data_IF_908477778830
#
_entry.id   IF_908477778830
#
_cell.length_a   1.000
_cell.length_b   1.000
_cell.length_c   1.000
_cell.angle_alpha   90.00
_cell.angle_beta   90.00
_cell.angle_gamma   90.00
#
_symmetry.space_group_name_H-M   'P 1'
#
loop_
_entity.id
_entity.type
_entity.pdbx_description
1 polymer ?
#
# COMPACT_ATOMS: atom_id res chain seq x y z
N UNK A 1 13.64 36.95 3.65
CA UNK A 1 14.20 36.11 4.11
C UNK A 1 12.53 35.61 4.81
N UNK A 2 11.75 36.34 5.38
CA UNK A 2 10.73 35.64 5.82
C UNK A 2 10.09 35.03 4.84
N UNK A 3 10.18 34.98 3.29
CA UNK A 3 9.30 34.57 2.03
C UNK A 3 10.02 33.49 2.30
N UNK A 4 10.84 32.25 2.15
CA UNK A 4 11.48 31.32 2.56
C UNK A 4 10.29 30.30 3.25
N UNK A 5 10.44 30.87 4.66
CA UNK A 5 9.40 29.99 5.56
C UNK A 5 8.34 30.47 5.14
N UNK A 6 7.52 31.15 4.82
CA UNK A 6 5.88 31.29 3.88
C UNK A 6 5.87 30.53 2.91
N UNK A 7 6.97 30.35 2.16
CA UNK A 7 6.81 29.37 1.16
C UNK A 7 6.46 27.91 1.68
N UNK A 8 7.33 27.75 2.36
CA UNK A 8 7.87 26.11 3.53
C UNK A 8 6.49 26.16 4.02
N UNK A 9 5.60 27.18 4.61
CA UNK A 9 4.50 26.27 5.39
C UNK A 9 3.25 26.75 4.49
N UNK A 10 3.28 27.27 3.79
CA UNK A 10 2.32 27.50 2.15
C UNK A 10 2.32 25.85 1.39
N UNK A 11 3.94 25.51 1.48
CA UNK A 11 4.11 23.87 0.71
C UNK A 11 3.31 22.76 1.65
N UNK A 12 3.67 22.91 2.75
CA UNK A 12 2.80 22.20 4.46
C UNK A 12 2.05 21.76 4.54
N UNK A 13 1.04 22.69 4.32
CA UNK A 13 -0.25 23.18 4.20
C UNK A 13 -0.98 22.42 3.10
N UNK A 14 -0.41 22.60 1.63
CA UNK A 14 -0.94 21.93 0.98
C UNK A 14 -0.81 20.49 0.62
N UNK A 15 0.38 20.23 1.06
CA UNK A 15 1.06 18.97 1.09
C UNK A 15 -0.56 18.38 2.35
N UNK A 16 -0.19 18.78 3.36
CA UNK A 16 -1.68 17.99 4.49
C UNK A 16 -2.82 17.89 4.00
N UNK A 17 -3.35 19.15 3.30
CA UNK A 17 -4.30 18.63 2.86
C UNK A 17 -5.32 18.04 1.32
N UNK A 18 -3.74 17.75 0.33
CA UNK A 18 -3.24 16.66 -0.41
C UNK A 18 -3.67 15.80 0.47
N UNK A 19 -2.66 15.12 1.79
CA UNK A 19 -2.61 13.87 2.22
C UNK A 19 -3.84 13.69 2.25
N UNK A 20 -4.86 14.37 3.18
CA UNK A 20 -5.98 14.38 3.85
C UNK A 20 -7.58 13.89 2.47
N UNK A 21 -7.18 14.17 1.63
CA UNK A 21 -8.42 14.00 0.64
C UNK A 21 -8.08 12.99 -0.25
N UNK A 22 -9.11 12.10 -0.59
CA UNK A 22 -9.47 10.59 -1.09
C UNK A 22 -8.75 10.80 -3.12
N UNK A 23 -7.77 12.00 -3.47
CA UNK A 23 -7.73 11.82 -4.65
C UNK A 23 -6.81 10.81 -5.44
N UNK A 24 -6.09 10.42 -4.18
CA UNK A 24 -4.85 9.20 -4.68
C UNK A 24 -5.88 7.56 -4.38
N UNK A 25 -6.77 7.82 -4.33
CA UNK A 25 -7.13 5.99 -4.08
C UNK A 25 -7.66 5.49 -5.71
N UNK A 26 -7.47 6.11 -6.25
CA UNK A 26 -8.22 5.61 -7.81
C UNK A 26 -6.62 5.24 -8.60
N UNK A 27 -5.65 5.78 -8.39
CA UNK A 27 -4.23 5.44 -8.53
C UNK A 27 -3.66 3.98 -7.79
N UNK A 28 -2.92 3.32 -9.15
CA UNK A 28 -2.60 1.84 -8.64
C UNK A 28 -1.82 1.97 -7.36
N UNK A 29 -1.40 1.34 -6.44
CA UNK A 29 -0.63 1.22 -5.03
C UNK A 29 0.61 1.36 -4.79
N UNK A 30 1.35 1.50 -6.51
CA UNK A 30 2.42 1.40 -6.89
C UNK A 30 2.62 2.94 -7.04
N UNK A 31 2.33 3.50 -7.70
CA UNK A 31 1.90 5.09 -8.03
C UNK A 31 1.66 5.99 -6.97
N UNK A 32 1.09 5.40 -5.93
CA UNK A 32 0.78 5.87 -4.32
C UNK A 32 1.86 6.01 -3.84
N UNK A 33 2.55 4.57 -3.80
CA UNK A 33 3.64 4.46 -2.49
C UNK A 33 4.71 5.80 -3.29
N UNK A 34 4.71 5.93 -4.62
CA UNK A 34 6.23 6.11 -5.38
C UNK A 34 6.01 7.79 -4.87
N UNK A 35 4.00 8.32 -4.95
CA UNK A 35 3.85 9.92 -4.86
C UNK A 35 4.17 9.78 -3.23
N UNK A 36 4.29 9.00 -2.07
CA UNK A 36 4.90 9.33 -1.02
C UNK A 36 6.16 9.54 -0.94
N UNK A 37 7.15 8.87 -1.20
CA UNK A 37 8.28 8.92 -1.65
C UNK A 37 8.65 10.09 -2.13
N UNK A 38 8.53 10.76 -3.39
CA UNK A 38 8.22 11.99 -3.74
C UNK A 38 8.48 13.30 -2.71
N UNK A 39 7.21 12.81 -1.92
CA UNK A 39 6.99 14.03 -0.58
C UNK A 39 8.28 13.75 0.12
N UNK A 40 8.32 12.50 0.29
CA UNK A 40 9.94 12.42 1.67
C UNK A 40 11.20 12.87 1.52
N UNK A 41 11.29 13.02 -0.29
CA UNK A 41 12.22 13.23 -0.73
C UNK A 41 11.74 15.23 -0.81
N UNK A 42 10.56 15.91 -1.28
CA UNK A 42 10.41 17.24 -0.75
C UNK A 42 10.91 17.45 0.38
N UNK A 43 10.59 16.84 1.55
CA UNK A 43 10.42 17.11 2.78
C UNK A 43 12.12 17.43 2.94
N UNK A 44 12.50 16.72 3.07
CA UNK A 44 14.35 16.65 2.70
C UNK A 44 14.74 18.23 1.88
N UNK A 45 14.20 17.88 0.77
CA UNK A 45 14.64 19.93 -0.21
C UNK A 45 14.02 21.03 0.82
N UNK A 46 13.01 21.35 1.81
CA UNK A 46 12.20 22.02 2.77
C UNK A 46 13.21 22.23 3.60
N UNK A 47 13.78 21.26 4.44
CA UNK A 47 14.85 20.91 5.44
C UNK A 47 15.90 22.19 5.10
N UNK A 48 16.73 21.40 4.18
CA UNK A 48 17.59 21.81 3.44
C UNK A 48 17.46 23.74 3.40
N UNK A 49 16.50 24.01 2.18
CA UNK A 49 16.10 25.60 2.29
C UNK A 49 15.68 26.41 3.43
N UNK A 50 14.75 25.64 4.90
CA UNK A 50 15.20 26.70 5.69
C UNK A 50 16.53 26.52 6.87
N UNK A 51 17.41 25.87 6.16
CA UNK A 51 18.53 25.61 6.95
C UNK A 51 19.29 26.62 5.77
N UNK A 52 19.64 26.75 5.04
CA UNK A 52 20.37 27.89 3.95
C UNK A 52 19.23 29.28 4.77
N UNK A 53 18.31 29.05 4.55
CA UNK A 53 17.91 30.37 5.03
C UNK A 53 18.09 31.17 6.39
N UNK A 54 17.90 30.33 7.24
CA UNK A 54 18.59 30.64 8.49
C UNK A 54 19.91 30.90 8.56
N UNK A 55 20.87 30.32 8.48
CA UNK A 55 22.24 30.49 7.77
C UNK A 55 22.61 32.03 7.10
N UNK A 56 21.90 32.10 6.30
CA UNK A 56 21.84 33.67 5.33
C UNK A 56 21.44 34.60 6.60
N UNK A 57 20.28 34.38 6.99
CA UNK A 57 19.88 35.20 8.16
C UNK A 57 21.02 35.68 9.19
N UNK A 58 21.68 34.48 9.68
CA UNK A 58 22.20 34.59 10.97
C UNK A 58 23.25 35.51 10.30
N UNK A 59 24.44 35.06 9.74
CA UNK A 59 25.72 35.88 8.88
C UNK A 59 25.36 37.52 8.71
N UNK A 60 23.99 37.84 8.37
CA UNK A 60 23.65 39.36 8.46
C UNK A 60 23.27 39.85 9.54
N UNK A 61 23.00 38.82 10.67
CA UNK A 61 22.40 39.58 12.01
C UNK A 61 23.80 39.84 12.50
N UNK A 62 24.64 38.62 13.17
CA UNK A 62 26.24 38.69 13.56
C UNK A 62 26.93 40.05 13.00
N UNK A 63 26.66 41.22 12.01
CA UNK A 63 27.17 41.88 11.65
C UNK A 63 26.87 42.85 11.92
N UNK A 64 25.80 43.14 12.89
CA UNK A 64 25.09 44.39 13.47
C UNK A 64 24.22 44.74 14.70
N UNK A 65 23.41 42.96 15.01
CA UNK A 65 22.08 43.39 16.18
C UNK A 65 22.80 42.49 17.00
N UNK A 66 22.87 42.25 18.05
CA UNK A 66 22.60 41.54 19.11
C UNK A 66 21.72 41.01 19.62
N UNK A 67 21.04 40.06 19.34
CA UNK A 67 19.86 39.27 19.56
C UNK A 67 18.66 38.85 18.64
N UNK A 68 18.93 37.87 17.84
CA UNK A 68 17.90 37.24 17.05
C UNK A 68 18.06 36.04 16.57
N UNK A 69 17.86 35.72 18.24
CA UNK A 69 17.31 33.97 18.25
C UNK A 69 16.55 33.78 18.20
N UNK A 70 15.17 34.26 17.50
CA UNK A 70 14.23 34.01 17.06
C UNK A 70 14.01 33.48 16.08
N UNK A 71 15.16 33.84 14.67
CA UNK A 71 14.92 32.82 13.42
C UNK A 71 15.45 31.56 13.32
N UNK A 72 16.36 31.81 14.04
CA UNK A 72 16.76 29.59 14.12
C UNK A 72 15.83 28.84 15.40
N UNK A 73 14.96 29.46 16.11
CA UNK A 73 13.81 29.07 16.72
C UNK A 73 12.74 29.06 15.95
N UNK A 74 12.50 29.93 14.93
CA UNK A 74 11.84 29.85 14.17
C UNK A 74 11.84 28.64 12.57
N UNK A 75 12.43 28.94 12.76
CA UNK A 75 13.26 27.77 11.39
C UNK A 75 13.16 26.11 11.91
N UNK A 76 13.49 25.93 13.34
CA UNK A 76 13.44 25.08 14.11
C UNK A 76 12.29 24.24 14.26
N UNK A 77 11.28 25.20 14.83
CA UNK A 77 9.90 24.80 14.40
C UNK A 77 9.51 23.95 13.55
N UNK A 78 9.72 24.90 12.09
CA UNK A 78 9.14 24.14 11.06
C UNK A 78 9.97 23.40 10.79
N UNK A 79 11.00 23.01 10.92
CA UNK A 79 11.48 21.82 11.16
C UNK A 79 11.05 20.40 11.57
N UNK A 80 10.77 20.58 12.62
CA UNK A 80 9.53 19.75 13.76
C UNK A 80 8.73 19.35 13.02
N UNK A 81 7.52 20.46 12.32
CA UNK A 81 6.60 19.91 11.79
C UNK A 81 6.54 19.58 10.64
N UNK A 82 7.69 19.67 9.86
CA UNK A 82 8.06 19.18 8.70
C UNK A 82 8.91 17.72 9.14
N UNK A 83 9.15 16.94 10.34
CA UNK A 83 9.74 15.78 10.72
C UNK A 83 8.36 15.09 11.47
N UNK A 84 6.97 15.82 12.00
CA UNK A 84 6.11 15.19 11.72
C UNK A 84 5.48 14.63 10.58
N UNK A 85 5.05 15.61 10.01
CA UNK A 85 4.87 15.24 8.26
C UNK A 85 5.54 13.66 7.72
N UNK A 86 7.12 13.70 7.95
CA UNK A 86 7.62 12.75 7.70
C UNK A 86 7.52 11.98 7.94
N UNK A 87 7.06 11.24 9.78
CA UNK A 87 7.21 10.60 10.37
C UNK A 87 5.13 9.86 9.62
N UNK A 88 4.44 10.76 9.55
CA UNK A 88 3.04 10.36 9.23
C UNK A 88 3.01 9.57 7.65
N UNK A 89 3.92 10.09 6.49
CA UNK A 89 4.12 9.83 4.94
C UNK A 89 4.81 8.24 5.18
N UNK A 90 5.90 8.59 6.06
CA UNK A 90 6.60 7.52 5.92
C UNK A 90 5.43 5.78 6.71
N UNK A 91 4.58 5.86 7.88
CA UNK A 91 3.90 5.19 8.76
C UNK A 91 3.12 4.93 6.83
N UNK A 92 2.61 5.68 6.20
CA UNK A 92 2.12 5.61 4.91
C UNK A 92 2.39 4.58 3.76
N UNK A 93 3.64 4.79 3.77
CA UNK A 93 4.10 4.09 2.85
C UNK A 93 4.68 2.92 3.12
N UNK A 94 4.59 2.61 4.51
CA UNK A 94 5.11 1.01 5.17
C UNK A 94 3.52 0.70 4.86
N UNK A 95 2.62 0.68 5.12
CA UNK A 95 1.07 0.63 5.33
C UNK A 95 1.17 0.01 3.26
N UNK A 96 1.01 0.58 2.77
CA UNK A 96 1.06 0.72 1.65
C UNK A 96 2.13 -0.27 0.48
N UNK A 97 3.17 -0.46 1.30
CA UNK A 97 4.53 -1.74 0.81
C UNK A 97 3.68 -2.90 1.13
N UNK A 98 3.57 -3.24 2.67
CA UNK A 98 2.63 -4.21 3.22
C UNK A 98 1.25 -4.80 2.43
N UNK A 99 0.46 -4.21 2.40
CA UNK A 99 -0.88 -4.45 0.79
C UNK A 99 -0.47 -4.64 -0.17
N UNK A 100 0.55 -3.60 -1.05
CA UNK A 100 1.48 -4.85 -2.05
C UNK A 100 1.60 -6.02 -1.91
N UNK A 101 2.54 -6.29 -1.14
CA UNK A 101 3.18 -7.32 -0.80
C UNK A 101 2.15 -8.21 -0.63
N UNK A 102 1.10 -7.96 0.28
CA UNK A 102 -0.52 -9.11 0.45
C UNK A 102 -1.35 -9.04 -1.37
N UNK A 103 -1.51 -8.24 -1.81
CA UNK A 103 -1.82 -8.59 -2.94
C UNK A 103 -1.21 -9.54 -4.03
N UNK A 104 0.18 -9.05 -3.96
CA UNK A 104 0.93 -10.01 -4.78
C UNK A 104 0.89 -11.40 -4.14
N UNK A 105 1.02 -11.93 -3.02
CA UNK A 105 0.91 -12.97 -2.20
C UNK A 105 -1.15 -13.54 -2.60
N UNK A 106 -1.97 -12.94 -2.37
CA UNK A 106 -3.27 -13.61 -2.80
C UNK A 106 -3.36 -13.75 -4.21
N UNK A 107 -2.54 -13.14 -5.65
CA UNK A 107 -2.64 -12.95 -6.46
C UNK A 107 -2.07 -14.28 -6.99
N UNK A 108 -0.59 -14.88 -6.37
CA UNK A 108 0.05 -16.15 -6.38
C UNK A 108 -1.48 -17.17 -5.75
N UNK A 109 -1.89 -16.99 -4.80
CA UNK A 109 -2.69 -18.18 -4.34
C UNK A 109 -3.93 -18.00 -5.08
N UNK A 110 -4.44 -16.89 -5.73
CA UNK A 110 -5.19 -17.28 -7.12
C UNK A 110 -5.15 -18.05 -7.86
N UNK A 111 -4.07 -17.76 -8.19
CA UNK A 111 -3.04 -18.56 -9.35
C UNK A 111 -3.22 -20.26 -9.33
N UNK A 112 -3.05 -20.61 -7.61
CA UNK A 112 -2.94 -21.69 -7.62
C UNK A 112 -3.91 -22.52 -7.50
N UNK A 113 -5.07 -21.50 -6.83
CA UNK A 113 -6.45 -21.95 -6.80
C UNK A 113 -7.01 -22.26 -8.17
N UNK A 114 -6.84 -21.59 -9.45
CA UNK A 114 -7.07 -21.50 -10.22
C UNK A 114 -6.57 -22.80 -10.93
N UNK A 115 -5.19 -23.60 -10.97
CA UNK A 115 -4.86 -24.62 -11.56
C UNK A 115 -5.58 -25.69 -10.37
N UNK A 116 -5.87 -25.68 -9.54
CA UNK A 116 -6.25 -26.61 -8.21
C UNK A 116 -8.02 -26.87 -9.25
N UNK A 117 -8.52 -26.23 -9.56
CA UNK A 117 -9.87 -26.28 -9.99
C UNK A 117 -9.76 -26.77 -11.65
N UNK A 118 -8.71 -26.68 -12.74
CA UNK A 118 -8.49 -27.19 -14.07
C UNK A 118 -7.51 -28.42 -13.82
N UNK A 119 -7.11 -28.73 -12.29
CA UNK A 119 -6.74 -30.35 -12.29
C UNK A 119 -8.04 -31.14 -11.92
N UNK A 120 -8.88 -30.52 -10.87
CA UNK A 120 -10.17 -31.15 -10.33
C UNK A 120 -11.18 -31.29 -11.83
N UNK A 121 -11.59 -30.53 -12.14
CA UNK A 121 -11.99 -30.52 -13.48
C UNK A 121 -11.80 -31.50 -14.37
N UNK A 122 -10.50 -31.80 -14.56
CA UNK A 122 -9.67 -32.36 -15.43
C UNK A 122 -10.09 -34.30 -14.70
N UNK A 123 -10.19 -34.43 -13.78
CA UNK A 123 -10.22 -36.15 -13.16
C UNK A 123 -11.41 -35.82 -13.19
N UNK A 124 -12.40 -35.00 -12.95
CA UNK A 124 -14.11 -34.89 -13.20
C UNK A 124 -14.10 -35.28 -14.42
N UNK A 125 -13.42 -34.61 -15.98
CA UNK A 125 -13.76 -35.76 -17.07
C UNK A 125 -13.63 -37.09 -17.47
N UNK A 126 -12.09 -37.16 -16.50
CA UNK A 126 -11.70 -38.42 -16.92
C UNK A 126 -12.62 -40.14 -15.69
N UNK A 127 -12.99 -39.39 -14.64
CA UNK A 127 -13.92 -40.11 -13.89
C UNK A 127 -15.71 -40.35 -14.70
N UNK A 128 -15.58 -39.55 -15.63
CA UNK A 128 -17.10 -39.31 -16.24
C UNK A 128 -16.64 -39.59 -17.45
N UNK A 129 -15.83 -40.31 -17.71
CA UNK A 129 -15.91 -40.90 -18.86
C UNK A 129 -16.30 -42.01 -19.38
N UNK A 130 -17.01 -41.95 -20.65
CA UNK A 130 -17.64 -43.27 -20.93
C UNK A 130 -16.89 -44.66 -20.81
N UNK A 131 -15.12 -44.66 -20.85
CA UNK A 131 -14.41 -45.60 -21.11
C UNK A 131 -13.86 -45.25 -19.60
N UNK A 132 -14.14 -44.91 -18.18
CA UNK A 132 -13.85 -45.00 -16.86
C UNK A 132 -14.22 -46.13 -16.88
N UNK A 133 -13.44 -47.46 -16.20
CA UNK A 133 -13.89 -48.80 -15.78
C UNK A 133 -13.44 -48.50 -14.44
N UNK A 134 -14.24 -48.25 -13.46
CA UNK A 134 -14.12 -48.59 -12.15
C UNK A 134 -14.95 -49.68 -11.86
N UNK A 135 -14.29 -50.35 -10.55
CA UNK A 135 -14.52 -51.99 -10.25
C UNK A 135 -15.69 -51.98 -9.65
N UNK A 136 -16.26 -50.57 -9.57
CA UNK A 136 -17.75 -50.89 -8.61
C UNK A 136 -18.18 -49.30 -9.19
N UNK A 137 -19.22 -49.09 -9.54
CA UNK A 137 -20.16 -48.06 -10.05
C UNK A 137 -20.64 -47.35 -9.19
N UNK A 138 -20.54 -47.43 -8.07
CA UNK A 138 -21.16 -46.75 -6.72
C UNK A 138 -19.62 -46.14 -6.52
N UNK A 139 -18.40 -46.50 -6.22
CA UNK A 139 -17.01 -46.10 -6.26
C UNK A 139 -16.71 -44.56 -7.09
N UNK A 140 -17.31 -45.36 -8.82
CA UNK A 140 -17.38 -44.14 -9.69
C UNK A 140 -18.23 -42.72 -9.41
N UNK A 141 -19.38 -42.90 -8.98
CA UNK A 141 -20.37 -41.69 -8.34
C UNK A 141 -19.93 -41.48 -7.46
N UNK A 142 -19.27 -41.96 -6.36
CA UNK A 142 -18.75 -41.21 -5.06
C UNK A 142 -17.67 -40.03 -5.58
N UNK A 143 -16.79 -40.88 -6.79
CA UNK A 143 -15.47 -39.86 -7.22
C UNK A 143 -15.75 -38.68 -7.87
N UNK A 144 -16.63 -39.21 -8.99
CA UNK A 144 -17.39 -37.72 -9.42
C UNK A 144 -18.04 -36.50 -8.28
N UNK A 145 -18.84 -37.17 -7.53
CA UNK A 145 -19.39 -36.27 -6.54
C UNK A 145 -18.54 -35.32 -5.65
N UNK A 146 -17.09 -36.13 -5.60
CA UNK A 146 -16.07 -36.07 -4.68
C UNK A 146 -15.33 -34.71 -5.45
N UNK A 147 -15.09 -34.48 -6.87
CA UNK A 147 -14.61 -33.79 -7.40
C UNK A 147 -15.44 -32.63 -7.38
N UNK A 148 -16.77 -32.61 -8.06
CA UNK A 148 -17.67 -31.82 -8.31
C UNK A 148 -17.63 -31.15 -6.74
N UNK A 149 -17.89 -31.26 -5.29
CA UNK A 149 -17.71 -30.36 -4.20
C UNK A 149 -16.40 -29.74 -4.11
N UNK A 150 -15.34 -30.62 -4.23
CA UNK A 150 -13.98 -29.92 -4.36
C UNK A 150 -14.01 -28.54 -5.67
N UNK A 151 -14.53 -28.53 -6.54
CA UNK A 151 -14.48 -27.92 -7.19
C UNK A 151 -14.99 -26.40 -7.02
N UNK A 152 -16.56 -27.14 -6.54
CA UNK A 152 -17.36 -26.15 -5.68
C UNK A 152 -16.79 -25.13 -4.59
N UNK A 153 -15.75 -25.60 -3.79
CA UNK A 153 -15.12 -25.24 -3.08
C UNK A 153 -14.19 -24.05 -3.46
N UNK A 154 -13.55 -24.74 -4.15
CA UNK A 154 -12.33 -24.03 -4.78
C UNK A 154 -12.94 -22.93 -5.72
N UNK A 155 -13.83 -22.40 -6.08
CA UNK A 155 -14.63 -21.50 -6.72
C UNK A 155 -15.34 -20.83 -5.58
N UNK A 156 -15.48 -20.60 -4.57
CA UNK A 156 -16.11 -20.09 -3.20
C UNK A 156 -14.70 -19.67 -2.84
N UNK A 157 -13.16 -20.06 -2.59
CA UNK A 157 -12.40 -19.68 -2.11
C UNK A 157 -11.55 -18.69 -3.42
N UNK A 158 -11.95 -18.79 -4.68
CA UNK A 158 -11.29 -17.82 -5.63
C UNK A 158 -11.81 -16.59 -5.28
N UNK A 159 -13.54 -16.75 -5.39
CA UNK A 159 -14.31 -15.42 -5.16
C UNK A 159 -13.90 -14.56 -3.98
N UNK A 160 -13.41 -15.14 -2.78
CA UNK A 160 -13.37 -14.93 -1.51
C UNK A 160 -12.42 -13.79 -1.80
N UNK A 161 -11.31 -14.40 -2.46
CA UNK A 161 -9.99 -14.39 -2.65
C UNK A 161 -10.19 -12.79 -3.29
N UNK A 162 -10.34 -13.15 -4.56
CA UNK A 162 -10.69 -11.86 -5.37
C UNK A 162 -11.65 -10.66 -5.27
N UNK A 163 -12.09 -10.74 -4.26
CA UNK A 163 -12.83 -9.62 -3.47
C UNK A 163 -11.99 -8.66 -2.12
N UNK A 164 -11.36 -10.06 -1.38
CA UNK A 164 -10.10 -9.11 -1.01
C UNK A 164 -8.96 -8.28 -1.65
N UNK A 165 -8.72 -8.84 -2.20
CA UNK A 165 -7.79 -8.70 -3.80
C UNK A 165 -8.04 -6.82 -4.16
N UNK A 166 -9.64 -6.80 -4.45
CA UNK A 166 -10.09 -5.72 -4.84
C UNK A 166 -10.26 -4.26 -4.21
N UNK A 167 -10.67 -4.87 -2.57
CA UNK A 167 -10.80 -4.23 -1.24
C UNK A 167 -9.31 -3.60 -1.08
N UNK A 168 -8.45 -4.37 -1.10
CA UNK A 168 -7.36 -4.32 -0.37
C UNK A 168 -6.46 -3.04 -1.38
N UNK A 169 -6.67 -3.33 -2.99
CA UNK A 169 -6.02 -2.30 -3.66
C UNK A 169 -6.93 -0.95 -3.68
N UNK A 170 -8.51 -1.36 -3.13
CA UNK A 170 -8.85 0.61 -2.78
C UNK A 170 -8.58 1.05 -1.82
N UNK A 171 -8.56 0.65 -0.95
CA UNK A 171 -8.12 1.06 0.40
C UNK A 171 -6.64 1.31 0.86
N UNK A 172 -5.64 0.44 0.16
CA UNK A 172 -3.99 0.58 0.47
C UNK A 172 -4.11 0.41 1.93
N UNK A 173 -4.66 -0.26 2.39
CA UNK A 173 -4.28 -0.60 4.02
C UNK A 173 -4.03 -1.99 4.33
N UNK A 174 -2.86 -2.98 4.85
CA UNK A 174 -2.65 -4.16 4.92
C UNK A 174 -4.03 -4.88 5.29
N UNK A 175 -4.55 -6.29 4.86
CA UNK A 175 -5.61 -6.98 5.75
C UNK A 175 -4.53 -7.44 7.29
N UNK A 176 -5.32 -7.16 8.51
CA UNK A 176 -4.73 -7.19 9.83
C UNK A 176 -4.40 -8.67 9.99
N UNK A 177 -5.15 -9.57 9.86
CA UNK A 177 -5.62 -10.83 9.60
C UNK A 177 -5.49 -11.61 8.35
N UNK A 178 -4.64 -11.95 7.53
CA UNK A 178 -4.83 -12.98 6.65
C UNK A 178 -4.76 -13.91 6.84
N UNK A 179 -6.30 -14.55 6.38
CA UNK A 179 -6.56 -15.78 6.58
C UNK A 179 -6.02 -16.65 6.68
N UNK A 180 -5.41 -17.48 7.61
CA UNK A 180 -4.59 -18.50 7.71
C UNK A 180 -5.19 -19.68 7.28
N UNK A 181 -4.83 -19.84 6.13
CA UNK A 181 -5.65 -21.43 5.00
C UNK A 181 -6.21 -21.94 5.99
N UNK A 182 -7.07 -22.15 6.02
CA UNK A 182 -8.15 -23.27 6.29
C UNK A 182 -8.75 -23.57 4.83
#
# INVERSE_FOLDING_TARGET
>A
STSCQREVRSWLSKTNGALEHDGGKKKPLRDRLAAKEKIMADIAIQKSKIDVSVEKLQVHFKSGLTGCDAVPIAGAALKAELDTLMGVVRQQSVELEEAISQVEQYQQELLHLKQDVTETEQKLRTVSSPNYLPNDRELAVAEQNACKERIRTLQSKISAKTERVKLLIQRGTPDLDPLITS
#
